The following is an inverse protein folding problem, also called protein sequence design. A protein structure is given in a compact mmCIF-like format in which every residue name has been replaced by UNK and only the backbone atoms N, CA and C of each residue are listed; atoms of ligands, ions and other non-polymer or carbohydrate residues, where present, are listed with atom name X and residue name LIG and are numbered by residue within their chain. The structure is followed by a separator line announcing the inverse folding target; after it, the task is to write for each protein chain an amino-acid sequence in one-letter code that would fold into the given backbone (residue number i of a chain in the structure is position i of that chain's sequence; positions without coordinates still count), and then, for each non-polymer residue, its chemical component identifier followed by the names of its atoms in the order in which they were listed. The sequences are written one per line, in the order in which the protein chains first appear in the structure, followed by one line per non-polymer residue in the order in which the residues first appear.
data_IF_510275103110
#
_entry.id   IF_510275103110
#
_cell.length_a   1.000
_cell.length_b   1.000
_cell.length_c   1.000
_cell.angle_alpha   90.00
_cell.angle_beta   90.00
_cell.angle_gamma   90.00
#
_symmetry.space_group_name_H-M   'P 1'
#
loop_
_entity.id
_entity.type
_entity.pdbx_description
1 polymer ?
#
# COMPACT_ATOMS: atom_id res chain seq x y z
N UNK A 1 -27.58 -70.31 -5.69
CA UNK A 1 -27.81 -70.19 -6.42
C UNK A 1 -29.06 -68.14 -6.26
N UNK A 2 -27.80 -67.05 -6.18
CA UNK A 2 -28.34 -66.25 -6.39
C UNK A 2 -27.93 -65.42 -7.78
N UNK A 3 -28.48 -64.79 -8.52
CA UNK A 3 -27.72 -64.23 -9.65
C UNK A 3 -28.20 -62.97 -9.46
N UNK A 4 -26.83 -61.94 -9.47
CA UNK A 4 -26.02 -60.77 -9.36
C UNK A 4 -26.60 -59.85 -10.48
N UNK A 5 -27.43 -59.11 -10.66
CA UNK A 5 -27.53 -58.44 -11.66
C UNK A 5 -26.71 -56.95 -11.54
N UNK A 6 -25.92 -56.40 -12.47
CA UNK A 6 -24.86 -55.80 -12.91
C UNK A 6 -26.02 -54.72 -13.84
N UNK A 7 -26.07 -53.86 -12.96
CA UNK A 7 -26.60 -52.61 -13.92
C UNK A 7 -25.31 -51.41 -14.65
N UNK A 8 -24.71 -51.33 -15.83
CA UNK A 8 -24.02 -50.55 -16.04
C UNK A 8 -25.08 -48.98 -16.10
N UNK A 9 -24.08 -48.02 -15.41
CA UNK A 9 -24.97 -46.69 -15.60
C UNK A 9 -23.54 -45.70 -16.56
N UNK A 10 -23.53 -45.65 -17.29
CA UNK A 10 -23.18 -44.73 -17.99
C UNK A 10 -23.42 -43.33 -17.87
N UNK A 11 -22.80 -42.14 -17.12
CA UNK A 11 -22.83 -41.18 -16.79
C UNK A 11 -22.05 -40.28 -17.40
N UNK A 12 -22.70 -39.73 -18.46
CA UNK A 12 -21.92 -38.88 -19.30
C UNK A 12 -21.71 -37.27 -18.37
N UNK A 13 -20.91 -37.15 -17.56
CA UNK A 13 -21.03 -35.97 -17.20
C UNK A 13 -20.15 -34.29 -17.95
N UNK A 14 -20.89 -33.79 -18.19
CA UNK A 14 -20.99 -32.50 -19.20
C UNK A 14 -20.09 -31.90 -18.15
N UNK A 15 -18.57 -31.44 -17.51
CA UNK A 15 -18.26 -30.43 -17.31
C UNK A 15 -18.22 -29.11 -17.52
N UNK A 16 -18.95 -28.11 -17.83
CA UNK A 16 -18.70 -27.09 -18.38
C UNK A 16 -17.58 -26.79 -17.26
N UNK A 17 -16.28 -26.15 -18.00
CA UNK A 17 -15.01 -25.08 -18.00
C UNK A 17 -15.95 -23.98 -17.68
N UNK A 18 -16.38 -23.39 -16.47
CA UNK A 18 -16.28 -21.71 -16.32
C UNK A 18 -14.75 -21.37 -16.47
N UNK A 19 -14.60 -20.70 -18.08
CA UNK A 19 -13.76 -19.61 -18.29
C UNK A 19 -14.33 -18.73 -17.44
N UNK A 20 -13.44 -18.18 -16.45
CA UNK A 20 -13.32 -16.31 -15.84
C UNK A 20 -12.99 -15.57 -16.99
N UNK A 21 -13.88 -15.26 -17.59
CA UNK A 21 -13.50 -14.02 -18.33
C UNK A 21 -13.65 -12.91 -17.57
N UNK A 22 -12.04 -12.68 -17.42
CA UNK A 22 -10.94 -11.68 -17.12
C UNK A 22 -11.86 -10.33 -17.41
N UNK A 23 -12.74 -9.61 -16.39
CA UNK A 23 -13.32 -8.00 -16.85
C UNK A 23 -12.07 -7.19 -17.40
N UNK A 24 -11.97 -7.28 -18.39
CA UNK A 24 -11.32 -6.18 -19.39
C UNK A 24 -11.52 -5.02 -19.24
N UNK A 25 -11.01 -4.27 -18.37
CA UNK A 25 -11.59 -2.56 -18.11
C UNK A 25 -11.53 -1.93 -19.75
N UNK A 26 -12.59 -1.24 -20.11
CA UNK A 26 -12.52 -0.21 -21.30
C UNK A 26 -11.80 0.82 -20.79
N UNK A 27 -10.47 0.97 -21.65
CA UNK A 27 -9.37 1.88 -21.23
C UNK A 27 -9.14 2.64 -22.81
N UNK A 28 -9.87 2.35 -23.61
CA UNK A 28 -9.82 3.43 -24.67
C UNK A 28 -9.40 4.26 -25.01
N UNK A 29 -10.20 5.30 -24.02
CA UNK A 29 -10.02 6.74 -24.44
C UNK A 29 -8.52 7.21 -23.87
N UNK A 30 -7.81 8.22 -24.17
CA UNK A 30 -7.00 9.22 -23.75
C UNK A 30 -6.53 9.03 -21.99
N UNK A 31 -5.69 8.94 -22.02
CA UNK A 31 -4.81 8.54 -20.39
C UNK A 31 -4.94 10.31 -19.85
N UNK A 32 -5.56 10.13 -18.77
CA UNK A 32 -5.25 11.76 -18.00
C UNK A 32 -3.96 11.97 -17.83
N UNK A 33 -3.59 12.95 -18.33
CA UNK A 33 -1.78 13.51 -17.74
C UNK A 33 -2.30 14.80 -16.94
N UNK A 34 -1.93 14.31 -15.49
CA UNK A 34 -1.46 15.40 -14.66
C UNK A 34 -0.10 14.83 -14.44
N UNK A 35 0.94 15.35 -14.56
CA UNK A 35 2.35 15.12 -14.39
C UNK A 35 2.85 15.09 -13.11
N UNK A 36 3.02 14.07 -12.85
CA UNK A 36 4.02 13.43 -11.31
C UNK A 36 5.21 13.81 -11.70
N UNK A 37 5.63 13.98 -10.64
CA UNK A 37 7.25 14.04 -10.19
C UNK A 37 7.84 13.02 -9.65
N UNK A 38 8.83 11.89 -9.95
CA UNK A 38 9.51 10.94 -9.80
C UNK A 38 10.83 11.67 -8.69
N UNK A 39 11.38 12.62 -9.17
CA UNK A 39 12.05 13.62 -8.22
C UNK A 39 11.78 14.38 -6.80
N UNK A 40 10.53 14.66 -7.19
CA UNK A 40 9.85 14.95 -5.87
C UNK A 40 9.54 14.30 -4.68
N UNK A 41 8.85 13.25 -5.53
CA UNK A 41 8.51 11.93 -4.56
C UNK A 41 10.01 11.50 -3.99
N UNK A 42 10.88 11.36 -4.60
CA UNK A 42 12.08 10.91 -4.08
C UNK A 42 12.90 12.18 -2.95
N UNK A 43 12.71 12.99 -3.48
CA UNK A 43 12.96 14.46 -2.53
C UNK A 43 12.11 13.87 -1.15
N UNK A 44 10.94 13.68 -0.72
CA UNK A 44 10.03 13.21 0.31
C UNK A 44 10.40 12.10 0.71
N UNK A 45 11.05 11.13 -0.05
CA UNK A 45 11.63 9.74 0.64
C UNK A 45 13.38 10.52 1.41
N UNK A 46 14.11 10.82 0.82
CA UNK A 46 14.92 11.48 1.47
C UNK A 46 15.37 12.15 2.41
N UNK A 47 14.08 12.93 2.50
CA UNK A 47 13.46 14.14 4.09
C UNK A 47 13.18 12.98 5.14
N UNK A 48 12.33 11.99 5.02
CA UNK A 48 12.16 11.42 6.12
C UNK A 48 13.19 10.02 6.46
N UNK A 49 13.85 9.77 5.38
CA UNK A 49 15.12 8.83 5.76
C UNK A 49 16.33 10.40 6.53
N UNK A 50 16.67 11.45 5.99
CA UNK A 50 17.05 12.17 7.02
C UNK A 50 17.41 12.58 8.45
N UNK A 51 15.76 12.16 9.04
CA UNK A 51 15.62 12.20 10.38
C UNK A 51 16.18 10.75 11.43
N UNK A 52 16.54 10.06 10.56
CA UNK A 52 16.85 8.38 10.85
C UNK A 52 15.55 7.56 10.61
N UNK A 53 16.18 6.03 11.67
CA UNK A 53 14.90 4.96 11.40
C UNK A 53 13.86 5.68 12.08
N UNK A 54 12.63 5.47 11.39
CA UNK A 54 10.93 6.25 12.04
C UNK A 54 10.68 5.19 12.79
N UNK A 55 10.73 4.89 13.78
CA UNK A 55 10.92 3.65 14.71
C UNK A 55 9.78 4.02 15.73
N UNK A 56 8.83 3.72 16.07
CA UNK A 56 7.77 4.21 16.90
C UNK A 56 8.45 4.34 18.35
N UNK A 57 7.75 5.73 19.00
CA UNK A 57 8.43 6.43 20.19
C UNK A 57 9.81 7.02 20.33
N UNK A 58 10.44 6.83 19.00
CA UNK A 58 11.84 7.54 19.07
C UNK A 58 11.38 8.82 18.81
N UNK A 59 12.73 9.63 19.06
CA UNK A 59 13.00 11.17 18.34
C UNK A 59 12.99 11.42 16.78
N UNK A 60 13.31 10.42 16.57
CA UNK A 60 13.26 10.66 14.79
C UNK A 60 12.03 10.12 13.96
N UNK A 61 11.11 9.63 14.90
CA UNK A 61 9.76 9.20 14.56
C UNK A 61 8.85 10.38 15.11
N UNK A 62 9.33 10.89 16.10
CA UNK A 62 8.60 11.99 16.32
C UNK A 62 8.80 13.23 15.43
N UNK A 63 9.75 13.39 15.25
CA UNK A 63 10.43 14.57 13.91
C UNK A 63 10.08 14.38 13.07
N UNK A 64 9.82 13.44 12.11
CA UNK A 64 9.76 12.94 10.99
C UNK A 64 7.74 13.15 11.16
N UNK A 65 6.79 12.66 11.97
CA UNK A 65 6.00 12.94 11.90
C UNK A 65 4.93 14.30 11.44
N UNK A 66 6.30 14.79 13.01
CA UNK A 66 5.79 16.59 12.71
C UNK A 66 6.04 17.22 11.44
N UNK A 67 7.17 16.81 10.64
CA UNK A 67 7.08 16.61 9.34
C UNK A 67 6.30 16.61 8.50
N UNK A 68 5.85 15.10 8.20
CA UNK A 68 4.93 14.98 7.29
C UNK A 68 3.47 15.50 7.60
N UNK A 69 3.05 15.86 8.89
CA UNK A 69 2.07 16.72 9.36
C UNK A 69 2.13 18.36 8.12
N UNK A 70 3.11 18.91 8.69
CA UNK A 70 3.31 19.68 8.43
C UNK A 70 3.16 19.78 6.72
N UNK A 71 3.43 18.83 6.02
CA UNK A 71 3.65 18.30 4.30
C UNK A 71 2.16 18.58 4.24
N UNK A 72 1.46 18.04 4.49
CA UNK A 72 -0.24 17.18 4.36
C UNK A 72 -0.75 19.13 5.00
N UNK A 73 -0.34 20.01 5.42
CA UNK A 73 -1.08 20.95 5.83
C UNK A 73 -0.68 22.30 4.94
N UNK A 74 0.41 22.17 4.08
CA UNK A 74 0.53 22.60 2.87
C UNK A 74 -0.51 22.47 1.84
N UNK A 75 -0.92 21.27 1.78
CA UNK A 75 -1.58 20.85 0.48
C UNK A 75 -3.18 20.40 0.90
N UNK A 76 -3.50 20.55 1.57
CA UNK A 76 -4.95 20.60 2.20
C UNK A 76 -5.44 21.12 3.29
N UNK A 77 -6.22 22.01 3.88
CA UNK A 77 -6.71 22.59 4.91
C UNK A 77 -7.62 22.21 5.97
N UNK A 78 -7.97 19.97 5.77
CA UNK A 78 -8.80 19.15 6.09
C UNK A 78 -7.88 18.09 6.42
N UNK A 79 -6.88 18.47 7.50
CA UNK A 79 -6.03 17.81 8.19
C UNK A 79 -5.65 17.33 9.29
N UNK A 80 -6.21 15.71 9.75
CA UNK A 80 -6.41 15.47 11.42
C UNK A 80 -5.18 14.93 11.41
N UNK A 81 -5.03 14.80 13.12
CA UNK A 81 -3.85 13.91 13.43
C UNK A 81 -4.89 13.40 14.32
N UNK A 82 -4.34 11.84 14.26
CA UNK A 82 -5.28 10.91 15.60
C UNK A 82 -4.10 10.44 16.11
N UNK A 83 -4.05 10.75 17.06
CA UNK A 83 -2.77 10.03 18.02
C UNK A 83 -3.39 9.05 18.82
N UNK A 84 -2.65 8.40 19.59
CA UNK A 84 -3.47 6.68 20.22
C UNK A 84 -2.32 5.55 20.60
N UNK A 85 -2.14 5.55 21.91
CA UNK A 85 -1.41 4.25 22.33
C UNK A 85 -1.65 2.93 22.23
N UNK A 86 -1.12 2.30 20.96
CA UNK A 86 -1.37 0.85 20.94
C UNK A 86 -0.63 -0.24 21.28
N UNK A 87 -0.96 -1.14 21.89
CA UNK A 87 -0.21 -2.34 22.40
C UNK A 87 0.03 -3.16 21.36
N UNK A 88 2.11 -3.50 21.45
CA UNK A 88 2.07 -3.91 20.32
C UNK A 88 2.33 -5.46 21.56
N UNK A 89 2.53 -6.41 20.61
CA UNK A 89 2.57 -8.54 20.43
C UNK A 89 3.39 -8.08 21.84
N UNK A 90 4.59 -7.43 22.05
CA UNK A 90 5.82 -8.01 22.64
C UNK A 90 5.41 -7.19 24.09
N UNK A 91 4.17 -6.50 24.46
CA UNK A 91 3.72 -5.78 24.99
C UNK A 91 4.40 -4.41 25.62
N UNK A 92 5.33 -3.54 24.46
CA UNK A 92 5.38 -2.25 24.14
C UNK A 92 4.46 -1.29 23.84
N UNK A 93 3.97 -0.40 24.40
CA UNK A 93 2.58 0.74 24.22
C UNK A 93 3.66 1.73 23.09
N UNK A 94 3.14 1.39 21.98
CA UNK A 94 3.39 2.43 20.99
C UNK A 94 2.73 3.67 21.17
N UNK A 95 3.49 5.34 20.92
CA UNK A 95 2.29 6.39 20.69
C UNK A 95 2.43 6.61 19.13
N UNK A 96 1.44 6.09 18.76
CA UNK A 96 1.19 6.18 17.44
C UNK A 96 0.44 7.60 16.93
N UNK A 97 0.67 7.73 15.69
CA UNK A 97 0.04 9.29 15.09
C UNK A 97 0.15 8.67 13.52
N UNK A 98 -1.35 8.36 13.30
CA UNK A 98 -2.24 8.22 12.36
C UNK A 98 -2.48 10.07 11.10
N UNK A 99 -2.33 10.41 10.42
CA UNK A 99 -2.27 11.43 9.58
C UNK A 99 -3.46 11.58 8.64
N UNK A 100 -4.28 11.95 8.61
CA UNK A 100 -5.52 12.24 7.53
C UNK A 100 -5.48 12.89 7.04
N UNK A 101 -4.99 13.47 5.71
CA UNK A 101 -5.59 14.72 4.72
C UNK A 101 -6.17 14.66 3.71
N UNK A 102 -7.51 14.91 4.28
CA UNK A 102 -8.89 15.13 3.30
C UNK A 102 -8.83 15.99 1.65
N UNK A 103 -9.17 15.61 0.61
CA UNK A 103 -9.25 17.00 -0.09
C UNK A 103 -10.59 16.24 -1.55
N UNK A 104 -10.84 17.74 -1.57
CA UNK A 104 -12.39 17.63 -1.65
C UNK A 104 -13.49 16.74 -1.14
N UNK A 105 -13.76 17.36 0.30
CA UNK A 105 -14.46 16.08 1.47
C UNK A 105 -15.87 16.43 1.36
N UNK A 106 -16.63 16.95 0.26
CA UNK A 106 -17.87 17.66 -0.25
C UNK A 106 -18.13 16.46 -1.72
N UNK A 107 -17.30 16.00 -2.24
CA UNK A 107 -17.49 14.76 -3.30
C UNK A 107 -17.91 13.47 -2.57
N UNK A 108 -19.21 12.96 -2.97
CA UNK A 108 -20.11 12.15 -1.85
C UNK A 108 -19.35 10.66 -2.61
N UNK A 109 -18.19 10.45 -3.81
CA UNK A 109 -17.59 9.44 -3.79
C UNK A 109 -15.80 9.87 -3.82
N UNK A 110 -15.68 8.73 -3.23
CA UNK A 110 -14.10 9.06 -2.64
C UNK A 110 -12.98 7.93 -2.64
N UNK A 111 -12.02 8.16 -2.66
CA UNK A 111 -10.93 6.95 -3.02
C UNK A 111 -9.87 7.37 -1.38
N UNK A 112 -9.61 5.93 -0.52
CA UNK A 112 -8.53 6.20 -0.13
C UNK A 112 -7.06 6.21 -0.31
N UNK A 113 -6.22 6.68 -0.53
CA UNK A 113 -4.44 6.33 -0.83
C UNK A 113 -3.96 6.53 0.56
N UNK A 114 -3.04 5.31 0.87
CA UNK A 114 -2.41 5.07 2.36
C UNK A 114 -1.32 4.36 2.20
N UNK A 115 -0.42 4.78 2.80
CA UNK A 115 1.07 3.98 3.50
C UNK A 115 1.54 4.26 4.73
N UNK A 116 2.29 3.42 4.88
CA UNK A 116 2.68 3.61 6.38
C UNK A 116 4.04 4.34 6.12
N UNK A 117 4.27 4.82 7.34
CA UNK A 117 5.14 6.29 7.74
C UNK A 117 6.27 5.77 8.78
N UNK A 118 5.97 4.95 9.73
CA UNK A 118 7.07 4.15 10.78
C UNK A 118 8.18 3.28 9.60
N UNK A 119 8.89 2.68 10.59
CA UNK A 119 9.53 1.63 10.06
C UNK A 119 9.87 0.49 11.25
N UNK A 120 10.23 -0.99 10.46
CA UNK A 120 11.01 -2.04 11.62
C UNK A 120 12.22 -1.31 12.58
N UNK A 121 11.51 -1.49 13.95
CA UNK A 121 13.17 -1.80 14.83
C UNK A 121 13.69 -2.62 14.84
N UNK A 122 13.81 -3.57 13.88
CA UNK A 122 14.67 -4.46 14.03
C UNK A 122 15.14 -5.35 12.43
N UNK A 123 16.43 -5.29 12.12
CA UNK A 123 16.50 -5.74 10.77
C UNK A 123 16.76 -7.34 10.77
N UNK A 124 15.33 -7.80 11.01
CA UNK A 124 15.42 -9.32 11.50
C UNK A 124 15.52 -10.12 9.84
N UNK A 125 15.41 -9.54 8.96
CA UNK A 125 15.93 -10.32 7.74
C UNK A 125 17.61 -10.05 7.15
N UNK A 126 18.32 -9.17 8.22
CA UNK A 126 20.06 -9.19 7.32
C UNK A 126 20.49 -10.41 7.67
N UNK A 127 20.98 -10.94 6.11
CA UNK A 127 22.32 -11.67 6.72
C UNK A 127 23.15 -12.05 7.47
N UNK A 128 23.58 -10.65 8.28
CA UNK A 128 24.22 -10.77 9.34
C UNK A 128 23.65 -10.71 10.77
N UNK A 129 23.70 -12.13 11.09
CA UNK A 129 22.61 -11.67 12.87
C UNK A 129 22.82 -10.81 13.48
N UNK A 130 24.39 -10.19 13.65
CA UNK A 130 24.71 -9.23 14.72
C UNK A 130 24.25 -7.90 14.35
N UNK A 131 23.51 -7.84 13.44
CA UNK A 131 22.36 -6.38 12.77
C UNK A 131 21.08 -6.77 13.16
N UNK A 132 20.12 -8.01 13.38
CA UNK A 132 19.04 -7.92 13.88
C UNK A 132 18.66 -7.68 14.99
N UNK A 133 19.37 -6.57 15.59
CA UNK A 133 18.53 -5.45 16.91
C UNK A 133 19.12 -4.44 16.32
N UNK A 134 19.04 -3.67 15.30
CA UNK A 134 19.36 -2.54 14.22
C UNK A 134 18.19 -2.05 13.89
N UNK A 135 17.84 -0.78 14.03
CA UNK A 135 16.37 -0.28 13.67
C UNK A 135 16.72 -0.90 11.40
N UNK A 136 15.77 -0.74 10.75
CA UNK A 136 15.48 -0.57 9.32
C UNK A 136 15.52 0.85 9.09
N UNK A 137 16.01 1.54 8.11
CA UNK A 137 16.18 2.62 7.31
C UNK A 137 14.83 2.87 6.97
N UNK A 138 14.46 2.22 6.19
CA UNK A 138 13.15 2.08 5.56
C UNK A 138 12.81 2.60 4.84
N UNK A 139 13.83 3.44 3.69
CA UNK A 139 13.58 3.88 2.54
C UNK A 139 12.70 3.27 1.81
N UNK A 140 12.62 2.20 1.52
CA UNK A 140 11.71 1.26 0.65
C UNK A 140 10.21 1.03 1.32
N UNK A 141 10.83 0.57 2.42
CA UNK A 141 9.64 0.29 3.57
C UNK A 141 9.32 1.57 4.76
N UNK A 142 8.49 2.34 4.97
CA UNK A 142 7.22 2.78 4.08
C UNK A 142 7.67 4.00 3.53
N UNK A 143 8.92 4.46 3.49
CA UNK A 143 8.90 5.72 3.07
C UNK A 143 8.74 5.75 1.56
N UNK A 144 8.84 5.52 1.11
CA UNK A 144 8.73 5.40 -0.71
C UNK A 144 7.35 5.56 -0.87
N UNK A 145 6.32 5.03 -0.31
CA UNK A 145 4.97 5.07 -0.56
C UNK A 145 4.08 6.83 -0.16
N UNK A 146 5.02 7.07 1.53
CA UNK A 146 4.46 8.25 1.53
C UNK A 146 4.96 9.20 0.48
N UNK A 147 6.46 8.83 0.49
CA UNK A 147 6.83 9.85 -1.30
C UNK A 147 5.99 10.18 -1.55
N UNK A 148 5.37 9.22 -2.55
CA UNK A 148 4.46 9.07 -3.75
C UNK A 148 3.09 10.05 -2.96
N UNK A 149 2.69 9.76 -2.15
CA UNK A 149 1.31 10.30 -1.43
C UNK A 149 1.64 11.77 -1.32
N UNK A 150 2.74 11.83 -1.31
CA UNK A 150 2.92 13.30 -0.57
C UNK A 150 2.98 14.19 -2.52
N UNK A 151 3.77 13.67 -2.84
CA UNK A 151 3.48 14.41 -4.69
C UNK A 151 1.88 14.18 -4.90
N UNK A 152 0.98 13.10 -4.72
CA UNK A 152 -0.26 13.08 -4.93
C UNK A 152 -0.64 14.54 -4.33
N UNK A 153 -0.68 14.42 -3.48
CA UNK A 153 -1.34 15.65 -2.46
C UNK A 153 -0.63 16.92 -3.04
N UNK A 154 0.19 17.19 -3.34
CA UNK A 154 0.42 18.46 -3.71
C UNK A 154 -0.24 18.58 -5.44
N UNK A 155 -0.22 17.67 -6.45
CA UNK A 155 -0.80 17.27 -7.30
C UNK A 155 -2.37 17.70 -7.19
N UNK A 156 -3.06 16.76 -6.12
CA UNK A 156 -4.34 17.39 -5.74
C UNK A 156 -4.68 18.87 -5.37
N UNK A 157 -3.82 19.40 -4.99
CA UNK A 157 -3.67 20.87 -4.22
C UNK A 157 -4.20 21.93 -5.77
N UNK A 158 -3.27 21.20 -6.68
CA UNK A 158 -3.24 22.18 -7.80
C UNK A 158 -4.11 21.87 -9.28
N UNK A 159 -4.72 20.17 -8.75
CA UNK A 159 -5.99 20.34 -9.79
C UNK A 159 -7.11 19.17 -9.20
N UNK A 160 -8.24 19.70 -9.55
CA UNK A 160 -9.67 19.26 -8.90
C UNK A 160 -9.68 17.85 -9.49
N UNK A 161 -9.77 16.62 -8.94
CA UNK A 161 -10.39 15.52 -9.72
C UNK A 161 -11.75 15.63 -9.62
N UNK A 162 -12.66 14.47 -10.59
CA UNK A 162 -14.02 14.17 -10.55
C UNK A 162 -14.57 13.34 -8.50
N UNK A 163 -13.58 13.02 -7.86
CA UNK A 163 -13.56 12.34 -6.86
C UNK A 163 -12.93 12.88 -5.65
N UNK A 164 -13.46 12.58 -4.25
CA UNK A 164 -12.89 13.24 -3.22
C UNK A 164 -11.23 11.85 -2.70
N UNK A 165 -10.66 12.90 -2.27
CA UNK A 165 -9.38 11.84 -2.04
C UNK A 165 -8.85 12.17 -0.76
N UNK A 166 -8.81 10.72 -0.05
CA UNK A 166 -7.97 10.94 1.17
C UNK A 166 -6.92 10.17 1.17
N UNK A 167 -6.14 11.33 1.96
CA UNK A 167 -4.64 10.24 1.97
C UNK A 167 -4.18 10.23 3.78
N UNK A 168 -4.45 8.75 4.07
CA UNK A 168 -3.90 7.93 5.06
C UNK A 168 -2.35 7.74 5.47
N UNK A 169 -1.80 8.54 6.10
CA UNK A 169 -0.54 8.04 6.77
C UNK A 169 -0.88 7.43 7.69
N UNK A 170 -0.02 5.50 8.04
CA UNK A 170 -0.86 5.34 8.89
C UNK A 170 0.76 4.86 9.88
N UNK A 171 0.75 4.66 11.30
CA UNK A 171 1.95 4.56 11.85
C UNK A 171 1.77 3.14 12.49
N UNK A 172 2.50 2.86 13.22
CA UNK A 172 2.96 1.12 13.65
C UNK A 172 2.45 -0.21 12.67
N UNK A 173 2.66 -0.19 11.72
CA UNK A 173 2.72 -1.10 10.94
C UNK A 173 3.63 -2.20 11.13
N UNK A 174 4.80 -1.34 11.42
CA UNK A 174 5.81 -2.85 11.43
C UNK A 174 6.44 -3.10 12.57
N UNK A 175 5.83 -3.06 13.50
CA UNK A 175 6.40 -3.72 14.73
C UNK A 175 5.55 -4.88 15.08
N UNK A 176 5.69 -5.55 13.81
CA UNK A 176 4.94 -7.01 13.85
C UNK A 176 5.41 -8.21 14.47
N UNK A 177 5.06 -9.76 15.03
CA UNK A 177 5.78 -10.56 15.59
C UNK A 177 5.85 -11.74 14.26
N UNK A 178 7.50 -11.59 13.17
CA UNK A 178 7.49 -12.45 12.28
C UNK A 178 7.34 -14.03 12.33
N UNK A 179 8.30 -13.94 13.80
CA UNK A 179 8.22 -15.72 14.16
C UNK A 179 6.92 -15.65 14.65
N UNK A 180 6.06 -14.81 15.19
CA UNK A 180 5.05 -15.76 15.81
C UNK A 180 3.34 -16.01 14.84
N UNK A 181 2.81 -17.05 15.12
CA UNK A 181 1.39 -17.51 14.17
C UNK A 181 0.15 -16.07 14.65
N UNK A 182 0.49 -15.14 14.94
CA UNK A 182 -0.36 -13.87 14.51
C UNK A 182 -0.26 -12.61 14.12
N UNK A 183 -1.23 -13.20 12.84
CA UNK A 183 -0.89 -11.89 11.62
C UNK A 183 -1.55 -10.56 12.42
N UNK A 184 -2.30 -10.40 13.95
CA UNK A 184 -3.13 -9.35 14.72
C UNK A 184 -1.72 -8.75 14.84
N UNK A 185 -0.96 -8.34 14.88
CA UNK A 185 0.15 -7.95 15.65
C UNK A 185 0.91 -7.09 14.45
N UNK A 186 0.40 -7.20 13.10
CA UNK A 186 1.11 -6.08 11.85
C UNK A 186 -0.21 -4.95 12.06
N UNK A 187 -0.19 -4.15 11.49
CA UNK A 187 -1.20 -2.65 10.85
C UNK A 187 -1.97 -2.29 11.91
N UNK A 188 -0.97 -2.01 12.99
CA UNK A 188 -2.26 -1.53 14.24
C UNK A 188 -2.62 -0.34 14.10
N UNK A 189 -1.77 0.87 13.36
CA UNK A 189 -2.18 2.20 13.60
C UNK A 189 -3.57 1.92 11.96
N UNK A 190 -3.48 1.12 11.19
CA UNK A 190 -4.90 1.50 10.45
C UNK A 190 -5.46 0.86 10.70
N UNK A 191 -5.99 -0.54 11.43
CA UNK A 191 -6.77 -1.45 12.26
C UNK A 191 -7.42 0.17 13.25
N UNK A 192 -6.57 0.51 14.03
CA UNK A 192 -6.97 1.61 14.83
C UNK A 192 -7.88 2.02 14.05
N UNK A 193 -7.81 3.05 12.77
CA UNK A 193 -7.87 4.39 11.87
C UNK A 193 -9.57 3.60 11.41
N UNK A 194 -9.39 2.07 10.93
CA UNK A 194 -10.41 1.50 10.21
C UNK A 194 -11.70 1.31 11.27
N UNK A 195 -11.39 1.40 12.65
CA UNK A 195 -12.47 1.01 14.07
C UNK A 195 -13.08 2.28 14.34
N UNK A 196 -12.40 3.08 13.79
CA UNK A 196 -11.98 4.66 14.85
C UNK A 196 -11.94 5.95 14.10
N UNK A 197 -13.06 6.18 13.42
CA UNK A 197 -13.14 7.27 12.34
C UNK A 197 -11.95 8.39 12.73
N UNK A 198 -11.43 9.29 11.88
CA UNK A 198 -10.53 10.22 12.69
C UNK A 198 -11.64 12.24 12.99
N UNK A 199 -12.64 11.86 12.80
CA UNK A 199 -13.74 12.57 12.87
C UNK A 199 -15.37 12.34 12.83
N UNK A 200 -16.06 13.13 13.52
CA UNK A 200 -17.13 12.86 13.97
C UNK A 200 -18.07 12.91 12.12
N UNK A 201 -18.99 11.68 12.00
CA UNK A 201 -19.33 12.04 10.58
C UNK A 201 -19.11 12.09 9.24
N UNK A 202 -17.38 11.09 9.49
CA UNK A 202 -16.74 10.89 8.34
C UNK A 202 -17.60 9.48 7.79
N UNK A 203 -17.37 9.88 6.58
CA UNK A 203 -18.01 8.76 5.43
C UNK A 203 -16.98 7.82 4.81
N UNK A 204 -16.27 7.17 4.78
CA UNK A 204 -15.49 6.17 4.79
C UNK A 204 -15.49 6.28 3.26
N UNK A 205 -14.46 5.80 2.64
CA UNK A 205 -13.96 5.97 0.82
C UNK A 205 -15.00 4.34 0.36
N UNK A 206 -14.93 4.74 -0.94
CA UNK A 206 -15.68 3.45 -1.56
C UNK A 206 -14.76 2.84 -1.70
N UNK A 207 -13.51 2.76 -1.78
CA UNK A 207 -11.96 2.51 -2.51
C UNK A 207 -10.79 2.47 -2.02
N UNK A 208 -9.55 1.62 -1.55
CA UNK A 208 -8.38 1.93 -1.07
C UNK A 208 -7.38 1.29 -2.16
N UNK A 209 -6.29 2.52 -1.73
CA UNK A 209 -5.21 1.68 -2.53
C UNK A 209 -3.91 1.85 -1.80
N UNK A 210 -3.37 0.99 -1.03
CA UNK A 210 -2.13 0.95 -0.38
C UNK A 210 -1.31 0.99 -1.44
N UNK A 211 -0.15 2.01 -0.99
CA UNK A 211 1.49 1.61 -1.46
C UNK A 211 2.40 1.44 -0.43
N UNK A 212 2.97 0.24 -0.64
CA UNK A 212 4.14 -0.25 0.02
C UNK A 212 5.33 -0.52 -0.55
N UNK A 213 6.46 -0.66 -0.11
CA UNK A 213 7.82 -0.61 -1.04
C UNK A 213 7.77 -0.51 -2.49
N UNK A 214 7.40 1.05 -2.78
CA UNK A 214 6.93 1.44 -4.21
C UNK A 214 8.03 1.74 -5.26
N UNK A 215 9.44 2.11 -3.78
CA UNK A 215 10.47 2.51 -4.53
C UNK A 215 11.88 2.23 -5.13
N UNK A 216 11.62 0.88 -4.75
CA UNK A 216 13.25 0.23 -5.15
C UNK A 216 13.25 -0.12 -6.68
N UNK A 217 14.75 0.04 -7.25
CA UNK A 217 14.71 0.51 -8.64
C UNK A 217 14.86 -0.73 -9.90
N UNK A 218 14.65 -2.11 -8.63
CA UNK A 218 14.22 -3.11 -9.47
C UNK A 218 12.77 -3.29 -9.18
N UNK A 219 11.54 -2.67 -8.79
CA UNK A 219 10.52 -3.50 -8.10
C UNK A 219 9.82 -3.76 -9.38
N UNK A 220 9.15 -4.72 -8.76
CA UNK A 220 8.16 -5.82 -9.54
C UNK A 220 6.59 -5.38 -8.63
N UNK A 221 5.29 -5.46 -9.36
CA UNK A 221 4.67 -5.27 -8.85
C UNK A 221 3.59 -6.09 -9.61
N UNK A 222 3.40 -7.38 -8.88
CA UNK A 222 2.60 -8.27 -9.19
C UNK A 222 0.54 -7.80 -8.68
N UNK A 223 -0.02 -8.67 -9.37
CA UNK A 223 -1.43 -8.88 -8.55
C UNK A 223 -1.33 -9.52 -7.45
N UNK A 224 -1.14 -8.87 -6.14
CA UNK A 224 -1.69 -8.95 -4.87
C UNK A 224 -2.93 -10.11 -4.59
N UNK A 225 -2.92 -11.44 -3.68
CA UNK A 225 -4.28 -12.17 -3.77
C UNK A 225 -5.09 -11.59 -2.95
N UNK A 226 -5.21 -10.70 -2.14
CA UNK A 226 -5.70 -10.45 -1.48
C UNK A 226 -6.46 -8.97 -2.05
N UNK A 227 -5.90 -8.65 -2.52
CA UNK A 227 -5.94 -7.17 -3.63
C UNK A 227 -7.01 -7.41 -4.65
N UNK A 228 -6.63 -8.23 -5.42
CA UNK A 228 -7.43 -9.19 -6.89
C UNK A 228 -8.81 -9.22 -5.95
N UNK A 229 -8.33 -10.44 -5.17
CA UNK A 229 -9.75 -10.52 -4.31
C UNK A 229 -10.69 -9.35 -3.96
N UNK A 230 -10.29 -8.59 -3.37
CA UNK A 230 -11.33 -7.51 -2.99
C UNK A 230 -11.71 -6.47 -4.05
N UNK A 231 -10.98 -6.66 -4.78
CA UNK A 231 -11.13 -5.19 -5.98
C UNK A 231 -10.63 -5.44 -7.12
N UNK A 232 -10.52 -6.68 -7.91
CA UNK A 232 -10.67 -7.13 -9.40
C UNK A 232 -10.44 -6.08 -10.45
N UNK A 233 -11.46 -4.99 -10.45
CA UNK A 233 -11.55 -4.30 -11.44
C UNK A 233 -10.53 -3.11 -11.05
N UNK A 234 -10.57 -2.76 -9.74
CA UNK A 234 -8.93 -1.51 -9.54
C UNK A 234 -7.77 -2.59 -9.89
N UNK A 235 -7.57 -3.21 -9.72
CA UNK A 235 -6.35 -4.10 -10.19
C UNK A 235 -5.98 -4.37 -11.66
N UNK A 236 -7.17 -4.66 -12.17
CA UNK A 236 -6.61 -4.67 -13.97
C UNK A 236 -7.05 -3.12 -14.21
N UNK A 237 -7.50 -2.48 -13.89
CA UNK A 237 -7.48 -0.88 -14.40
C UNK A 237 -6.17 -0.44 -14.09
N UNK A 238 -5.06 -0.46 -13.08
CA UNK A 238 -4.15 -0.02 -12.66
C UNK A 238 -3.02 -0.73 -13.45
N UNK A 239 -2.82 -1.55 -13.72
CA UNK A 239 -2.09 -2.43 -14.54
C UNK A 239 -2.71 -2.58 -15.92
N UNK A 240 -3.33 -1.99 -16.51
CA UNK A 240 -3.68 -1.71 -17.78
C UNK A 240 -3.81 -0.30 -17.94
N UNK A 241 -3.60 0.64 -17.34
CA UNK A 241 -2.97 1.90 -17.24
C UNK A 241 -1.30 2.15 -17.40
N UNK A 242 -0.93 1.39 -16.13
CA UNK A 242 0.63 1.57 -16.29
C UNK A 242 1.10 0.95 -17.52
N UNK A 243 0.53 -0.51 -17.73
CA UNK A 243 1.02 -0.73 -19.32
C UNK A 243 0.70 0.93 -20.57
N UNK A 244 -0.21 1.37 -20.80
CA UNK A 244 -0.20 2.11 -21.60
C UNK A 244 0.71 3.29 -21.81
N UNK A 245 0.87 3.44 -19.78
CA UNK A 245 1.82 4.82 -19.67
C UNK A 245 3.22 4.06 -19.86
N UNK A 246 3.18 2.50 -20.42
CA UNK A 246 4.95 2.37 -20.77
C UNK A 246 5.26 1.59 -19.28
N UNK A 247 4.88 1.61 -18.44
CA UNK A 247 4.78 1.12 -16.83
C UNK A 247 4.80 -0.55 -16.91
N UNK A 248 4.62 -1.66 -17.98
CA UNK A 248 4.66 -3.04 -17.46
C UNK A 248 5.44 -3.43 -17.03
N UNK A 249 6.66 -3.32 -17.46
CA UNK A 249 7.84 -4.38 -16.89
C UNK A 249 7.95 -3.91 -15.34
N UNK A 250 7.14 -3.06 -14.65
CA UNK A 250 6.86 -3.02 -13.37
C UNK A 250 5.81 -3.57 -12.76
N UNK A 251 4.72 -3.28 -13.83
CA UNK A 251 3.55 -3.55 -13.26
C UNK A 251 3.43 -4.49 -13.94
N UNK A 252 3.85 -5.86 -13.53
CA UNK A 252 3.71 -7.16 -14.21
C UNK A 252 2.29 -7.73 -14.35
N UNK A 253 1.82 -8.63 -15.29
CA UNK A 253 0.81 -8.78 -15.29
C UNK A 253 0.35 -10.35 -14.98
N UNK A 254 1.20 -10.84 -13.85
CA UNK A 254 1.41 -11.81 -13.12
C UNK A 254 0.85 -12.01 -11.97
N UNK A 255 0.53 -12.85 -11.44
CA UNK A 255 -0.25 -12.69 -9.89
C UNK A 255 0.49 -13.59 -9.06
N UNK A 256 0.71 -12.78 -7.53
CA UNK A 256 1.52 -12.45 -6.38
C UNK A 256 0.55 -13.59 -5.89
N UNK A 257 1.36 -13.46 -4.59
CA UNK A 257 1.58 -14.47 -2.96
C UNK A 257 -0.09 -13.17 -2.57
N UNK A 258 -0.11 -13.76 -0.95
CA UNK A 258 -0.92 -13.35 -0.28
C UNK A 258 -0.44 -12.25 0.63
N UNK A 259 -0.27 -11.25 0.95
CA UNK A 259 0.30 -10.28 1.82
C UNK A 259 -0.30 -9.75 3.14
N UNK A 260 -0.21 -9.90 4.22
CA UNK A 260 -0.62 -9.30 5.50
C UNK A 260 -0.09 -8.07 5.28
N UNK A 261 -0.84 -6.72 5.02
CA UNK A 261 -0.75 -5.99 5.47
C UNK A 261 -1.51 -4.63 5.52
N UNK A 262 -1.82 -3.55 5.36
CA UNK A 262 -2.28 -2.25 6.24
C UNK A 262 -3.93 -2.68 5.28
N UNK A 263 -3.68 -2.81 3.96
CA UNK A 263 -4.97 -2.94 3.40
C UNK A 263 -5.93 -4.10 3.60
N UNK A 264 -5.18 -5.08 4.25
CA UNK A 264 -6.25 -5.89 4.75
C UNK A 264 -7.01 -5.89 5.86
N UNK A 265 -6.59 -4.61 6.89
CA UNK A 265 -7.60 -4.10 7.99
C UNK A 265 -8.46 -3.45 6.82
N UNK A 266 -8.34 -2.43 6.20
CA UNK A 266 -9.50 -1.85 5.46
C UNK A 266 -10.33 -2.96 4.33
N UNK A 267 -9.80 -3.90 4.22
CA UNK A 267 -10.78 -4.92 3.65
C UNK A 267 -11.93 -5.43 4.62
N UNK A 268 -10.97 -5.62 5.70
CA UNK A 268 -11.88 -6.01 7.20
C UNK A 268 -12.74 -5.12 7.40
N UNK A 269 -12.80 -3.92 7.56
CA UNK A 269 -13.41 -3.04 7.71
C UNK A 269 -14.88 -2.82 6.46
N UNK A 270 -14.61 -3.87 5.65
CA UNK A 270 -15.79 -3.50 4.34
C UNK A 270 -15.36 -2.50 3.86
N UNK A 271 -13.79 -2.32 3.07
CA UNK A 271 -13.64 -1.15 2.19
C UNK A 271 -13.24 -2.21 0.82
N UNK A 272 -13.35 -2.01 0.24
CA UNK A 272 -12.49 -2.79 -1.04
C UNK A 272 -10.75 -1.62 -1.13
N UNK A 273 -10.26 -2.85 -0.69
CA UNK A 273 -8.92 -2.28 -0.76
C UNK A 273 -7.72 -3.07 -1.28
N UNK A 274 -6.77 -2.01 -2.57
CA UNK A 274 -6.02 -3.29 -2.91
C UNK A 274 -4.55 -2.50 -2.58
N UNK A 275 -2.95 -3.57 -2.89
CA UNK A 275 -1.88 -3.06 -2.78
C UNK A 275 -1.11 -2.83 -3.25
N UNK A 276 -0.44 -2.06 -3.78
CA UNK A 276 0.79 -2.32 -4.90
C UNK A 276 2.19 -2.22 -4.09
N UNK A 277 2.50 -3.38 -4.25
CA UNK A 277 3.39 -3.93 -3.58
C UNK A 277 4.60 -4.32 -4.26
N UNK A 278 6.18 -4.09 -4.21
CA UNK A 278 7.29 -5.25 -4.80
C UNK A 278 7.33 -6.06 -3.94
N UNK A 279 7.10 -7.15 -5.13
CA UNK A 279 6.64 -8.74 -4.49
C UNK A 279 7.67 -9.57 -6.00
N UNK A 280 8.26 -10.19 -5.42
CA UNK A 280 9.82 -11.18 -5.92
C UNK A 280 9.64 -12.55 -6.04
N UNK A 281 8.63 -13.61 -6.74
CA UNK A 281 8.70 -14.69 -6.81
C UNK A 281 9.84 -15.58 -6.45
N UNK A 282 11.08 -14.99 -7.09
CA UNK A 282 12.35 -15.66 -6.94
C UNK A 282 13.22 -15.04 -5.57
N UNK A 283 12.41 -14.50 -4.68
CA UNK A 283 13.13 -14.75 -4.03
C UNK A 283 12.61 -15.24 -2.28
N UNK A 284 13.45 -15.41 -1.38
CA UNK A 284 12.67 -16.14 -0.39
C UNK A 284 11.64 -15.63 0.42
N UNK A 285 12.12 -14.14 0.83
CA UNK A 285 11.26 -13.62 1.68
C UNK A 285 10.29 -13.03 0.61
N UNK A 286 9.73 -13.26 -0.74
CA UNK A 286 8.74 -12.82 -1.65
C UNK A 286 8.82 -11.62 -1.90
N UNK A 287 10.01 -11.06 -1.06
CA UNK A 287 10.29 -9.41 -1.17
C UNK A 287 11.77 -9.24 -2.30
N UNK A 288 12.00 -7.61 -1.74
CA UNK A 288 13.08 -7.43 -2.48
C UNK A 288 14.39 -7.69 -1.24
N UNK A 289 15.61 -8.05 -1.77
CA UNK A 289 16.94 -8.28 -1.08
C UNK A 289 17.18 -7.47 0.34
N UNK A 290 16.92 -6.21 -0.05
CA UNK A 290 16.87 -5.21 1.17
C UNK A 290 15.96 -5.27 2.42
N UNK A 291 14.68 -5.63 2.22
CA UNK A 291 13.20 -6.12 2.86
C UNK A 291 13.84 -6.24 4.46
N UNK A 292 13.84 -5.67 5.54
CA UNK A 292 13.80 -5.73 7.25
C UNK A 292 15.52 -6.29 7.04
N UNK A 293 16.23 -5.53 6.57
CA UNK A 293 17.69 -5.12 7.08
C UNK A 293 18.33 -3.92 6.47
N UNK A 294 19.09 -3.62 7.20
CA UNK A 294 19.93 -2.23 7.29
C UNK A 294 20.39 -1.99 6.08
N UNK A 295 20.41 -2.18 5.40
CA UNK A 295 20.09 -2.05 3.63
C UNK A 295 19.23 -1.39 3.31
N UNK A 296 17.95 -1.02 3.71
CA UNK A 296 16.63 -0.67 3.10
C UNK A 296 16.99 0.78 3.03
N UNK A 297 17.91 1.61 2.04
CA UNK A 297 18.45 2.96 2.12
C UNK A 297 18.15 3.83 0.98
N UNK A 298 18.80 4.93 0.37
CA UNK A 298 17.78 5.81 -0.03
C UNK A 298 19.04 5.23 -1.77
N UNK A 299 19.79 4.61 -1.42
CA UNK A 299 21.00 4.33 -2.57
C UNK A 299 20.03 3.36 -3.58
N UNK A 300 19.12 2.16 -3.17
CA UNK A 300 18.20 1.47 -3.36
C UNK A 300 16.62 2.35 -4.54
N UNK A 301 16.52 3.79 -3.85
CA UNK A 301 15.53 4.36 -4.39
C UNK A 301 15.58 4.85 -5.64
N UNK A 302 14.72 4.15 -6.42
CA UNK A 302 14.67 5.05 -8.08
C UNK A 302 13.61 5.90 -8.57
N UNK A 303 13.72 7.20 -8.74
CA UNK A 303 12.75 8.04 -8.70
C UNK A 303 12.16 7.58 -10.30
N UNK A 304 12.85 6.72 -11.23
CA UNK A 304 11.61 6.34 -12.32
C UNK A 304 10.50 5.41 -11.73
N UNK A 305 10.48 4.47 -10.61
CA UNK A 305 9.94 3.63 -10.14
C UNK A 305 8.96 4.24 -9.60
N UNK A 306 9.05 5.38 -8.52
CA UNK A 306 8.41 6.38 -8.09
C UNK A 306 7.86 7.27 -8.58
N UNK A 307 8.01 7.32 -9.88
CA UNK A 307 7.12 7.92 -10.92
C UNK A 307 6.18 6.88 -12.10
N UNK A 308 6.70 5.59 -12.21
CA UNK A 308 5.75 4.69 -12.50
C UNK A 308 4.76 4.68 -11.58
N UNK A 309 4.71 4.48 -10.66
CA UNK A 309 3.43 4.18 -9.39
C UNK A 309 2.97 5.75 -9.48
N UNK A 310 3.38 6.78 -9.37
CA UNK A 310 2.36 7.92 -9.13
C UNK A 310 1.85 8.45 -10.26
N UNK A 311 2.57 8.37 -11.66
CA UNK A 311 2.17 8.60 -12.99
C UNK A 311 0.64 7.56 -12.99
N UNK A 312 1.01 6.01 -12.69
CA UNK A 312 -0.34 5.31 -12.66
C UNK A 312 -1.72 5.77 -12.13
N UNK A 313 -1.13 6.54 -10.79
CA UNK A 313 -2.36 6.47 -9.76
C UNK A 313 -2.82 7.81 -10.21
N UNK A 314 -1.82 8.76 -10.44
CA UNK A 314 -2.68 10.01 -11.21
C UNK A 314 -3.13 9.64 -12.21
N UNK A 315 -2.79 9.09 -13.45
CA UNK A 315 -3.96 8.64 -14.44
C UNK A 315 -5.34 7.97 -13.87
N UNK A 316 -5.34 7.29 -13.19
CA UNK A 316 -6.32 6.60 -12.39
C UNK A 316 -7.15 7.44 -11.35
N UNK A 317 -7.13 8.39 -10.29
CA UNK A 317 -7.30 9.51 -9.70
C UNK A 317 -8.44 10.03 -10.93
N UNK A 318 -7.66 10.98 -11.57
CA UNK A 318 -7.99 12.27 -12.55
C UNK A 318 -9.00 11.18 -13.77
N UNK A 319 -8.47 10.17 -13.98
CA UNK A 319 -9.49 9.55 -15.30
C UNK A 319 -11.04 8.65 -14.85
N UNK A 320 -10.92 9.16 -13.34
CA UNK A 320 -12.22 8.58 -12.60
C UNK A 320 -13.30 9.33 -13.68
N UNK A 321 -14.79 8.74 -13.45
CA UNK A 321 -15.93 9.82 -14.01
C UNK A 321 -17.02 9.44 -12.64
#
# INVERSE_FOLDING_TARGET
MIASIIISLTGCSNTKSSSTTDATADTSGPVPRVAFSGDSAYSYVEAQCSFGPRVPNTEAHRRCGDYLLAQLRRHSSAVTEQCVDLRAYDGTTLKARNFVAEFYPDKPKRILLLAHWDCRPWADSDANASKHRQPVMGANDGASGVGVALEVARLLAANEPTVGVDILLTDAEDWGDREGDSEDSWALGTRYWASNPHREGYVYPTSGILLDMVGDANAQFLKEYFSYRSDAKTVSTLWALAAQLGHGDRFVNDYGGAITDDHVEIIAAGIPCIDIIDQRKDSPTGFCPQWHTTDDVMRHISPSTLAAVGETLTAYIFGMK
#
